data_IF_341756242631
#
_entry.id   IF_341756242631
#
_cell.length_a   1.000
_cell.length_b   1.000
_cell.length_c   1.000
_cell.angle_alpha   90.00
_cell.angle_beta   90.00
_cell.angle_gamma   90.00
#
_symmetry.space_group_name_H-M   'P 1'
#
loop_
_entity.id
_entity.type
_entity.pdbx_description
1 polymer ?
#
# COMPACT_ATOMS: atom_id res chain seq x y z
N UNK A 1 29.98 19.69 -7.92
CA UNK A 1 28.20 19.19 -8.11
C UNK A 1 28.09 18.95 -6.66
N UNK A 2 27.36 19.73 -5.94
CA UNK A 2 26.95 19.62 -4.47
C UNK A 2 26.36 18.20 -4.00
N UNK A 3 26.97 16.98 -3.55
CA UNK A 3 25.96 15.80 -2.81
C UNK A 3 25.75 16.76 -1.98
N UNK A 4 24.72 17.28 -1.43
CA UNK A 4 23.93 17.29 -0.36
C UNK A 4 23.45 15.69 0.23
N UNK A 5 24.03 15.05 1.01
CA UNK A 5 23.74 14.03 1.84
C UNK A 5 23.33 14.36 2.88
N UNK A 6 21.75 15.27 2.75
CA UNK A 6 21.02 15.59 4.33
C UNK A 6 20.31 14.15 4.75
N UNK A 7 20.34 13.92 5.93
CA UNK A 7 20.36 12.38 6.63
C UNK A 7 19.17 12.92 7.79
N UNK A 8 17.64 13.52 6.94
CA UNK A 8 16.85 13.72 6.93
C UNK A 8 15.92 12.30 7.05
N UNK A 9 15.53 12.24 8.48
CA UNK A 9 14.43 11.35 8.64
C UNK A 9 13.59 11.14 7.47
N UNK A 10 13.76 10.70 6.79
CA UNK A 10 12.01 9.84 5.35
C UNK A 10 11.60 9.39 5.87
N UNK A 11 10.15 10.00 6.67
CA UNK A 11 9.79 9.26 7.46
C UNK A 11 9.01 8.68 5.80
N UNK A 12 8.60 7.77 5.85
CA UNK A 12 7.39 6.62 4.93
C UNK A 12 6.56 7.11 4.88
N UNK A 13 6.53 7.64 3.65
CA UNK A 13 5.77 8.55 2.16
C UNK A 13 5.01 6.94 1.60
N UNK A 14 3.13 7.19 1.95
CA UNK A 14 2.48 5.98 0.91
C UNK A 14 2.69 7.32 -0.10
N UNK A 15 2.31 6.62 -1.40
CA UNK A 15 2.50 7.72 -2.93
C UNK A 15 0.56 7.25 -2.51
N UNK A 16 -0.26 9.00 -3.30
CA UNK A 16 -0.78 9.35 -2.90
C UNK A 16 -1.71 9.13 -4.48
N UNK A 17 -3.01 9.24 -4.88
CA UNK A 17 -3.80 9.10 -5.83
C UNK A 17 -3.16 10.00 -7.23
N UNK A 18 -3.19 11.35 -6.77
CA UNK A 18 -2.25 11.84 -7.63
C UNK A 18 -0.67 11.42 -8.34
N UNK A 19 -0.17 11.22 -7.39
CA UNK A 19 1.32 10.58 -7.58
C UNK A 19 0.57 9.06 -8.62
N UNK A 20 0.06 8.60 -8.18
CA UNK A 20 -0.19 7.30 -9.09
C UNK A 20 -0.77 7.67 -10.22
N UNK A 21 -1.75 8.80 -10.19
CA UNK A 21 -1.70 9.16 -12.16
C UNK A 21 -0.74 9.75 -12.27
N UNK A 22 0.11 10.45 -12.25
CA UNK A 22 1.28 10.91 -12.62
C UNK A 22 2.07 9.44 -13.67
N UNK A 23 2.05 8.70 -12.06
CA UNK A 23 3.08 7.20 -12.60
C UNK A 23 2.04 7.10 -13.93
N UNK A 24 1.26 6.95 -14.11
CA UNK A 24 0.39 5.88 -15.52
C UNK A 24 0.09 6.93 -16.54
N UNK A 25 0.35 7.90 -16.44
CA UNK A 25 0.49 9.31 -17.35
C UNK A 25 2.01 9.02 -17.75
N UNK A 26 2.87 9.74 -17.30
CA UNK A 26 4.22 9.09 -17.47
C UNK A 26 4.50 7.36 -18.34
N UNK A 27 3.59 6.28 -18.22
CA UNK A 27 3.82 5.09 -18.74
C UNK A 27 3.04 4.95 -19.55
N UNK A 28 2.00 5.91 -19.68
CA UNK A 28 0.96 6.26 -21.03
C UNK A 28 1.65 6.58 -22.14
N UNK A 29 2.76 7.63 -21.47
CA UNK A 29 3.13 8.48 -22.58
C UNK A 29 4.45 7.68 -23.11
N UNK A 30 4.82 6.86 -22.94
CA UNK A 30 6.01 5.53 -23.11
C UNK A 30 7.36 5.69 -22.72
N UNK A 31 7.51 6.50 -21.02
CA UNK A 31 8.48 6.37 -20.36
C UNK A 31 8.18 5.63 -19.27
N UNK A 32 9.26 4.19 -19.56
CA UNK A 32 9.06 3.26 -19.19
C UNK A 32 10.64 2.87 -17.55
N UNK A 33 11.12 4.10 -17.75
CA UNK A 33 12.35 4.14 -16.89
C UNK A 33 12.16 4.49 -15.30
N UNK A 34 11.92 3.50 -14.78
CA UNK A 34 11.55 3.88 -12.97
C UNK A 34 12.15 5.28 -12.25
N UNK A 35 13.60 5.67 -12.68
CA UNK A 35 14.45 6.69 -12.58
C UNK A 35 13.68 8.00 -13.01
N UNK A 36 13.57 7.89 -14.31
CA UNK A 36 13.04 8.79 -15.29
C UNK A 36 11.65 9.27 -14.75
N UNK A 37 10.19 8.41 -14.18
CA UNK A 37 9.28 8.24 -13.36
C UNK A 37 9.64 8.82 -11.93
N UNK A 38 10.43 8.53 -11.47
CA UNK A 38 11.10 8.57 -9.84
C UNK A 38 11.31 10.12 -9.70
N UNK A 39 12.04 10.84 -10.60
CA UNK A 39 12.56 11.99 -10.84
C UNK A 39 11.13 13.06 -11.26
N UNK A 40 10.47 12.65 -11.63
CA UNK A 40 9.13 13.51 -12.64
C UNK A 40 8.36 13.25 -11.10
N UNK A 41 7.88 12.52 -10.65
CA UNK A 41 6.79 12.10 -9.19
C UNK A 41 7.08 12.25 -8.72
N UNK A 42 8.88 12.79 -7.81
CA UNK A 42 9.43 13.35 -6.66
C UNK A 42 9.36 11.94 -5.47
N UNK A 43 9.89 11.06 -6.08
CA UNK A 43 9.95 9.87 -4.50
C UNK A 43 11.41 9.00 -5.04
N UNK A 44 11.35 8.24 -4.57
CA UNK A 44 12.66 7.13 -4.95
C UNK A 44 12.39 5.71 -5.88
N UNK A 45 13.49 5.77 -6.67
CA UNK A 45 12.89 4.74 -7.86
C UNK A 45 12.75 3.61 -7.33
N UNK A 46 13.29 2.61 -5.79
CA UNK A 46 12.59 1.74 -5.49
C UNK A 46 11.36 1.52 -5.24
N UNK A 47 10.44 2.63 -4.91
CA UNK A 47 8.87 3.04 -4.69
C UNK A 47 8.19 2.34 -5.76
N UNK A 48 8.68 3.49 -7.52
CA UNK A 48 8.06 3.15 -8.68
C UNK A 48 7.91 1.74 -8.65
N UNK A 49 9.28 1.30 -8.90
CA UNK A 49 9.64 -0.19 -8.87
C UNK A 49 8.30 -1.16 -8.37
N UNK A 50 8.47 -0.70 -7.14
CA UNK A 50 7.32 -1.55 -6.04
C UNK A 50 6.37 -1.55 -5.99
N UNK A 51 5.51 0.04 -6.48
CA UNK A 51 4.11 0.46 -6.84
C UNK A 51 3.97 -0.09 -8.37
N UNK A 52 4.73 -0.31 -9.06
CA UNK A 52 4.20 -0.59 -10.67
C UNK A 52 4.39 -1.87 -10.37
N UNK A 53 5.08 -2.70 -9.90
CA UNK A 53 4.56 -4.52 -9.82
C UNK A 53 3.86 -4.34 -9.00
N UNK A 54 3.56 -4.02 -7.85
CA UNK A 54 2.27 -4.24 -7.39
C UNK A 54 0.99 -4.16 -7.55
N UNK A 55 1.08 -2.63 -8.98
CA UNK A 55 -0.15 -1.66 -9.13
C UNK A 55 -0.55 -2.33 -10.91
N UNK A 56 0.20 -3.33 -11.47
CA UNK A 56 0.35 -3.64 -12.49
C UNK A 56 -1.23 -4.51 -12.66
N UNK A 57 -1.68 -5.00 -13.32
CA UNK A 57 -2.70 -5.87 -13.79
C UNK A 57 -2.50 -6.65 -14.99
N UNK A 58 -2.80 -8.03 -15.62
CA UNK A 58 -2.36 -8.26 -16.46
C UNK A 58 -3.90 -7.85 -17.40
N UNK A 59 -3.75 -7.45 -18.78
CA UNK A 59 -4.37 -7.06 -19.67
C UNK A 59 -4.94 -7.91 -20.56
N UNK A 60 -5.14 -8.04 -22.12
CA UNK A 60 -5.17 -8.36 -23.42
C UNK A 60 -5.57 -7.04 -24.42
N UNK A 61 -4.77 -7.69 -25.47
CA UNK A 61 -4.36 -6.56 -26.53
C UNK A 61 -5.33 -7.21 -27.53
N UNK A 62 -5.86 -6.11 -28.37
CA UNK A 62 -6.35 -6.29 -29.98
C UNK A 62 -6.20 -7.57 -30.34
N UNK A 63 -4.71 -8.00 -30.32
CA UNK A 63 -4.00 -9.37 -30.89
C UNK A 63 -4.13 -10.20 -30.34
N UNK A 64 -4.93 -10.20 -29.43
CA UNK A 64 -5.83 -11.77 -27.94
C UNK A 64 -3.80 -11.59 -26.97
N UNK A 65 -2.97 -10.93 -27.48
CA UNK A 65 -1.73 -10.87 -26.63
C UNK A 65 -1.92 -10.55 -25.60
N UNK A 66 -1.33 -11.11 -24.32
CA UNK A 66 -1.51 -10.72 -22.86
C UNK A 66 -0.22 -9.79 -22.39
N UNK A 67 -0.46 -8.83 -21.83
CA UNK A 67 0.48 -7.68 -21.29
C UNK A 67 0.34 -7.40 -19.98
N UNK A 68 1.47 -6.68 -19.06
CA UNK A 68 0.87 -5.86 -18.37
C UNK A 68 0.64 -4.47 -18.27
N UNK A 69 -0.29 -3.89 -17.65
CA UNK A 69 -0.38 -2.63 -17.76
C UNK A 69 -0.68 -1.90 -15.97
N UNK A 70 0.48 -0.64 -16.14
CA UNK A 70 -0.50 -0.31 -14.93
C UNK A 70 -1.44 0.97 -14.83
N UNK A 71 -2.53 0.39 -14.05
CA UNK A 71 -3.51 1.61 -13.99
C UNK A 71 -3.66 2.31 -12.41
N UNK A 72 -4.03 3.30 -12.39
CA UNK A 72 -3.36 4.07 -10.83
C UNK A 72 -4.56 3.82 -9.87
N UNK A 73 -6.03 4.13 -10.65
CA UNK A 73 -7.23 3.15 -9.71
C UNK A 73 -7.06 1.79 -9.33
N UNK A 74 -6.89 0.72 -9.83
CA UNK A 74 -6.05 -0.46 -9.80
C UNK A 74 -5.31 -0.37 -8.72
N UNK A 75 -4.17 0.24 -8.83
CA UNK A 75 -2.87 0.12 -7.91
C UNK A 75 -3.68 0.57 -6.56
N UNK A 76 -4.84 1.81 -6.60
CA UNK A 76 -5.27 2.16 -5.44
C UNK A 76 -6.45 1.45 -4.76
N UNK A 77 -6.65 0.49 -5.17
CA UNK A 77 -7.61 -0.72 -4.76
C UNK A 77 -7.05 -1.78 -4.11
N UNK A 78 -5.77 -2.02 -4.82
CA UNK A 78 -5.34 -3.06 -4.12
C UNK A 78 -4.29 -2.47 -2.90
N UNK A 79 -3.95 -1.58 -2.86
CA UNK A 79 -3.52 -0.76 -1.85
C UNK A 79 -4.82 -0.55 -0.50
N UNK A 80 -5.83 -0.28 -0.73
CA UNK A 80 -7.10 0.07 0.32
C UNK A 80 -7.63 -1.54 0.78
N UNK A 81 -6.91 -2.82 -0.24
CA UNK A 81 -7.71 -4.43 0.34
C UNK A 81 -6.18 -4.08 1.34
N UNK A 82 -5.11 -4.34 0.99
CA UNK A 82 -3.84 -4.33 2.09
C UNK A 82 -4.03 -3.80 3.10
N UNK A 83 -3.96 -2.49 3.31
CA UNK A 83 -4.73 -1.67 4.77
C UNK A 83 -5.66 -2.30 5.25
N UNK A 84 -7.04 -2.94 4.80
CA UNK A 84 -8.20 -3.36 5.29
C UNK A 84 -7.33 -4.81 5.97
N UNK A 85 -6.43 -5.46 5.54
CA UNK A 85 -5.97 -6.00 6.67
C UNK A 85 -4.97 -6.23 7.29
N UNK A 86 -4.40 -4.91 7.47
CA UNK A 86 -3.59 -4.74 8.45
C UNK A 86 -4.42 -4.09 9.87
N UNK A 87 -5.38 -4.57 9.98
CA UNK A 87 -6.48 -3.51 11.15
C UNK A 87 -5.80 -4.50 12.42
N UNK A 88 -6.12 -3.71 13.20
CA UNK A 88 -5.63 -4.77 15.04
C UNK A 88 -7.15 -5.22 15.12
N UNK A 89 -6.58 -6.37 15.53
CA UNK A 89 -7.93 -7.45 15.80
C UNK A 89 -8.50 -6.79 17.10
N UNK A 90 -9.65 -6.66 17.09
CA UNK A 90 -10.64 -5.97 18.37
C UNK A 90 -10.11 -6.89 19.52
N UNK A 91 -9.54 -5.97 20.45
CA UNK A 91 -9.51 -6.64 21.90
C UNK A 91 -10.38 -7.58 22.01
N UNK A 92 -11.71 -7.12 22.01
CA UNK A 92 -12.69 -7.76 23.25
C UNK A 92 -12.94 -9.31 22.56
N UNK A 93 -12.64 -9.30 20.97
CA UNK A 93 -12.93 -10.28 20.35
C UNK A 93 -11.63 -11.27 20.91
N UNK A 94 -10.23 -10.50 20.62
CA UNK A 94 -9.03 -11.53 21.19
C UNK A 94 -8.96 -11.93 22.32
N UNK A 95 -9.52 -11.14 23.25
CA UNK A 95 -9.56 -11.75 24.41
C UNK A 95 -11.15 -12.11 24.95
N UNK A 96 -12.13 -12.39 24.08
CA UNK A 96 -13.44 -12.74 24.97
C UNK A 96 -13.54 -14.52 26.11
N UNK A 97 -12.43 -15.60 25.64
CA UNK A 97 -12.75 -16.22 26.62
C UNK A 97 -12.21 -15.56 27.71
N UNK A 98 -11.31 -14.94 27.57
CA UNK A 98 -10.36 -14.08 29.41
C UNK A 98 -11.77 -13.76 29.93
N UNK A 99 -11.84 -12.77 29.10
CA UNK A 99 -13.23 -11.82 29.99
C UNK A 99 -14.33 -12.67 30.36
N UNK A 100 -14.62 -13.65 29.46
CA UNK A 100 -16.05 -14.00 29.89
C UNK A 100 -15.51 -15.41 31.18
N UNK A 101 -14.25 -15.97 31.60
CA UNK A 101 -13.83 -16.47 32.52
C UNK A 101 -13.68 -15.86 33.92
N UNK A 102 -12.98 -14.17 33.73
CA UNK A 102 -13.06 -13.24 34.66
C UNK A 102 -14.27 -12.56 35.02
N UNK A 103 -15.37 -12.68 34.29
CA UNK A 103 -16.73 -12.10 34.76
C UNK A 103 -17.19 -13.23 35.39
N UNK A 104 -17.13 -14.60 34.87
CA UNK A 104 -17.41 -15.43 35.48
C UNK A 104 -16.81 -15.36 37.11
N UNK A 105 -15.63 -15.35 37.56
CA UNK A 105 -15.16 -15.23 38.76
C UNK A 105 -15.11 -14.20 39.29
N UNK A 106 -15.27 -13.04 38.70
CA UNK A 106 -15.63 -12.01 40.08
C UNK A 106 -17.26 -11.78 40.51
N UNK A 107 -17.73 -12.27 39.75
CA UNK A 107 -19.60 -12.55 39.58
C UNK A 107 -19.70 -13.45 41.31
N UNK A 108 -18.76 -14.86 41.31
CA UNK A 108 -18.49 -15.94 42.35
C UNK A 108 -17.98 -15.76 43.45
N UNK A 109 -17.09 -14.32 43.78
CA UNK A 109 -16.37 -13.65 44.83
C UNK A 109 -17.39 -12.88 45.37
N UNK A 110 -18.64 -12.34 44.40
CA UNK A 110 -19.14 -11.14 45.60
C UNK A 110 -20.58 -11.27 45.61
N UNK A 111 -21.02 -12.15 44.71
CA UNK A 111 -22.79 -12.56 44.59
C UNK A 111 -22.81 -13.59 45.73
N UNK A 112 -21.85 -13.94 46.64
CA UNK A 112 -21.90 -14.92 47.36
C UNK A 112 -21.87 -14.96 49.13
#
# INVERSE_FOLDING_TARGET
MNNSNSSISRHYHQLNSEQRGQIQALLDSGITSCSAIAREVGCHKSTISREIRRGSVRQRDHNYLLYGHYYADTAQIYHDKRRKNCYKRDPLKHYAVFLRMLSKRFKAKFDG
#
